data_IF_731711629406
#
_entry.id   IF_731711629406
#
_cell.length_a   1.000
_cell.length_b   1.000
_cell.length_c   1.000
_cell.angle_alpha   90.00
_cell.angle_beta   90.00
_cell.angle_gamma   90.00
#
_symmetry.space_group_name_H-M   'P 1'
#
loop_
_entity.id
_entity.type
_entity.pdbx_description
1 polymer ?
#
# COMPACT_ATOMS: atom_id res chain seq x y z
N UNK A 1 -10.66 -2.84 3.42
CA UNK A 1 -10.01 -2.09 2.43
C UNK A 1 -8.88 -2.44 2.01
N UNK A 2 -8.56 -2.24 0.76
CA UNK A 2 -7.18 -2.36 0.46
C UNK A 2 -6.17 -1.29 0.60
N UNK A 3 -7.09 0.17 0.23
CA UNK A 3 -5.88 1.29 0.46
C UNK A 3 -5.71 2.23 1.76
N UNK A 4 -4.94 2.96 2.13
CA UNK A 4 -4.65 3.52 3.09
C UNK A 4 -3.93 4.83 2.54
N UNK A 5 -4.75 5.94 3.34
CA UNK A 5 -4.72 6.89 2.93
C UNK A 5 -5.14 7.27 4.45
N UNK A 6 -4.34 8.92 4.59
CA UNK A 6 -4.72 9.72 5.73
C UNK A 6 -5.28 10.37 5.72
N UNK A 7 -5.87 10.66 4.30
CA UNK A 7 -7.68 11.36 4.22
C UNK A 7 -8.31 10.43 3.43
N UNK A 8 -9.59 10.79 2.67
CA UNK A 8 -10.75 10.79 2.42
C UNK A 8 -9.91 10.17 0.91
N UNK A 9 -10.36 8.91 0.52
CA UNK A 9 -9.83 8.24 -0.68
C UNK A 9 -10.58 7.80 -1.38
N UNK A 10 -10.89 8.23 -2.76
CA UNK A 10 -12.04 7.09 -3.64
C UNK A 10 -11.04 5.87 -3.73
N UNK A 11 -9.75 5.86 -3.83
CA UNK A 11 -8.87 4.54 -4.13
C UNK A 11 -9.28 3.21 -3.18
N UNK A 12 -10.16 3.71 -1.91
CA UNK A 12 -10.22 2.61 -1.15
C UNK A 12 -11.59 2.25 -1.68
N UNK A 13 -12.07 2.61 -2.64
CA UNK A 13 -13.59 1.81 -3.37
C UNK A 13 -12.92 0.98 -4.34
N UNK A 14 -12.27 1.61 -5.08
CA UNK A 14 -11.42 0.86 -6.08
C UNK A 14 -10.70 -0.26 -5.84
N UNK A 15 -9.69 0.04 -4.77
CA UNK A 15 -9.34 -1.56 -4.37
C UNK A 15 -9.98 -2.42 -4.22
N UNK A 16 -11.04 -2.27 -3.25
CA UNK A 16 -11.97 -3.15 -2.97
C UNK A 16 -12.64 -3.84 -3.66
N UNK A 17 -12.94 -3.36 -5.09
CA UNK A 17 -13.37 -3.84 -6.12
C UNK A 17 -12.91 -5.16 -7.11
N UNK A 18 -10.81 -5.58 -6.01
CA UNK A 18 -10.09 -6.27 -6.90
C UNK A 18 -10.67 -7.49 -5.36
N UNK A 19 -11.55 -7.22 -4.75
CA UNK A 19 -11.53 -8.60 -3.73
C UNK A 19 -12.61 -9.50 -3.81
N UNK A 20 -12.17 -10.72 -3.45
CA UNK A 20 -13.26 -11.12 -3.60
C UNK A 20 -15.03 -10.64 -3.27
N UNK A 21 -15.93 -11.32 -3.90
CA UNK A 21 -17.45 -10.63 -3.46
C UNK A 21 -17.48 -10.82 -2.37
N UNK A 22 -19.07 -10.49 -1.82
CA UNK A 22 -19.32 -11.46 -0.72
C UNK A 22 -20.12 -12.84 -0.44
N UNK A 23 -20.50 -13.30 -2.06
CA UNK A 23 -20.75 -14.18 -2.92
C UNK A 23 -19.94 -15.03 -1.71
N UNK A 24 -18.76 -14.98 -1.61
CA UNK A 24 -17.89 -16.35 -1.45
C UNK A 24 -18.12 -16.42 -0.09
N UNK A 25 -19.53 -16.62 0.16
CA UNK A 25 -19.66 -16.71 2.09
C UNK A 25 -18.71 -18.11 2.49
N UNK A 26 -19.04 -18.64 1.42
CA UNK A 26 -18.48 -20.31 2.52
C UNK A 26 -16.73 -20.32 2.20
N UNK A 27 -16.10 -18.92 2.29
CA UNK A 27 -14.45 -19.11 2.22
C UNK A 27 -14.15 -20.13 2.65
N UNK A 28 -13.18 -20.84 2.33
CA UNK A 28 -12.69 -22.22 2.91
C UNK A 28 -11.71 -21.02 4.78
N UNK A 29 -11.44 -22.04 5.43
CA UNK A 29 -10.69 -21.49 6.43
C UNK A 29 -9.34 -20.67 5.97
N UNK A 30 -8.81 -21.09 5.39
CA UNK A 30 -7.32 -20.58 5.05
C UNK A 30 -7.54 -19.20 4.31
N UNK A 31 -8.88 -18.63 3.74
CA UNK A 31 -9.03 -17.67 2.95
C UNK A 31 -9.45 -16.61 3.81
N UNK A 32 -10.27 -17.07 4.99
CA UNK A 32 -10.85 -16.79 6.16
C UNK A 32 -9.72 -15.68 6.53
N UNK A 33 -8.83 -16.46 7.14
CA UNK A 33 -7.54 -16.69 7.86
C UNK A 33 -6.91 -15.14 6.99
N UNK A 34 -6.55 -15.69 5.71
CA UNK A 34 -5.85 -14.54 4.55
C UNK A 34 -6.82 -12.81 4.46
N UNK A 35 -7.64 -13.23 4.74
CA UNK A 35 -9.05 -11.63 4.76
C UNK A 35 -8.74 -11.35 6.43
N UNK A 36 -8.45 -11.78 7.45
CA UNK A 36 -8.38 -10.87 9.04
C UNK A 36 -6.54 -10.78 8.18
N UNK A 37 -6.00 -11.16 8.10
CA UNK A 37 -4.39 -10.62 7.93
C UNK A 37 -4.39 -9.62 7.15
N UNK A 38 -5.55 -9.38 5.76
CA UNK A 38 -5.57 -8.14 5.38
C UNK A 38 -5.67 -6.99 5.78
N UNK A 39 -7.15 -7.16 6.96
CA UNK A 39 -7.74 -6.48 7.58
C UNK A 39 -6.18 -6.00 8.48
N UNK A 40 -5.96 -6.63 9.47
CA UNK A 40 -4.77 -6.09 9.85
C UNK A 40 -3.62 -5.50 9.14
N UNK A 41 -3.58 -6.04 8.43
CA UNK A 41 -2.51 -4.73 7.42
C UNK A 41 -3.01 -3.89 7.44
N UNK A 42 -3.81 -3.68 6.67
CA UNK A 42 -4.44 -2.52 6.25
C UNK A 42 -4.35 -1.39 7.74
N UNK A 43 -4.95 -2.21 8.69
CA UNK A 43 -4.63 -1.38 10.26
C UNK A 43 -3.58 -0.44 10.36
N UNK A 44 -2.30 -1.59 10.66
CA UNK A 44 -1.05 -1.18 10.91
C UNK A 44 -0.47 -0.61 9.87
N UNK A 45 -0.44 -0.30 8.51
CA UNK A 45 -0.10 0.76 7.59
C UNK A 45 -1.29 2.13 8.05
N UNK A 46 -1.95 1.63 8.27
CA UNK A 46 -2.99 3.26 8.65
C UNK A 46 -2.04 3.98 9.23
N UNK A 47 -1.88 3.36 10.47
CA UNK A 47 -0.99 4.00 11.35
C UNK A 47 0.42 4.26 10.94
N UNK A 48 1.22 3.48 9.90
CA UNK A 48 2.58 3.82 9.44
C UNK A 48 2.09 5.46 8.32
N UNK A 49 1.30 5.07 7.94
CA UNK A 49 0.75 6.33 6.87
C UNK A 49 0.79 7.48 7.92
N UNK A 50 0.32 7.81 8.81
CA UNK A 50 0.14 8.33 9.87
C UNK A 50 1.43 9.18 10.75
N UNK A 51 1.94 8.52 10.85
CA UNK A 51 3.44 8.45 11.19
C UNK A 51 4.03 9.04 10.14
N UNK A 52 3.92 8.99 9.25
CA UNK A 52 4.82 9.42 8.09
C UNK A 52 4.33 10.51 7.71
N UNK A 53 3.19 11.22 7.88
CA UNK A 53 2.88 12.13 7.21
C UNK A 53 4.01 13.51 8.27
N UNK A 54 3.85 12.67 9.47
CA UNK A 54 4.10 13.86 10.46
C UNK A 54 6.09 14.22 10.08
N UNK A 55 6.32 12.60 9.30
CA UNK A 55 7.85 12.74 9.29
C UNK A 55 8.29 12.75 7.89
N UNK A 56 8.06 12.55 6.94
CA UNK A 56 8.61 12.62 5.66
C UNK A 56 7.80 13.49 4.48
N UNK A 57 8.75 14.75 4.14
CA UNK A 57 8.14 15.73 3.23
C UNK A 57 7.65 15.15 2.39
N UNK A 58 6.65 15.60 1.69
CA UNK A 58 5.53 15.24 0.46
C UNK A 58 4.83 13.98 0.29
N UNK A 59 4.98 13.43 1.92
CA UNK A 59 4.40 12.55 1.89
C UNK A 59 2.91 12.44 1.79
N UNK A 60 2.02 12.13 1.30
CA UNK A 60 0.49 12.14 0.96
C UNK A 60 -0.09 10.56 1.40
N UNK A 61 -0.10 9.58 0.68
CA UNK A 61 -0.40 8.69 1.31
C UNK A 61 0.19 6.85 0.81
N UNK A 62 -0.52 6.09 1.02
CA UNK A 62 0.22 4.69 0.41
C UNK A 62 -0.59 3.64 0.75
N UNK A 63 -0.63 2.58 -0.34
CA UNK A 63 -1.57 1.84 -0.53
C UNK A 63 -1.10 0.28 -1.08
N UNK A 64 -1.74 -0.81 -1.15
CA UNK A 64 -0.56 -1.61 -0.72
C UNK A 64 -1.55 -2.90 -2.33
N UNK A 65 -0.64 -3.65 -3.03
CA UNK A 65 -1.43 -4.63 -3.54
C UNK A 65 -0.40 -6.24 -3.04
N UNK A 66 -1.54 -6.87 -3.42
CA UNK A 66 -1.37 -8.45 -2.94
C UNK A 66 -2.09 -9.63 -3.38
N UNK A 67 -1.81 -10.62 -3.94
CA UNK A 67 -2.64 -11.77 -3.94
C UNK A 67 -2.65 -12.53 -2.79
N UNK A 68 -3.68 -12.33 -2.18
CA UNK A 68 -3.60 -13.17 -0.99
C UNK A 68 -3.41 -14.61 -1.02
N UNK A 69 -3.60 -15.13 -2.18
CA UNK A 69 -2.95 -16.52 -1.82
C UNK A 69 -1.19 -17.00 -1.90
N UNK A 70 -0.77 -15.44 -2.57
CA UNK A 70 0.86 -15.54 -2.58
C UNK A 70 1.02 -14.16 -1.78
N UNK A 71 0.49 -14.37 -1.07
CA UNK A 71 0.75 -12.83 -0.09
C UNK A 71 2.20 -11.90 0.28
N UNK A 72 3.08 -13.03 0.69
CA UNK A 72 4.66 -13.04 1.05
C UNK A 72 5.54 -12.26 -0.74
N UNK A 73 4.87 -13.30 -1.79
CA UNK A 73 5.52 -12.82 -2.79
C UNK A 73 4.94 -11.82 -3.34
N UNK A 74 4.06 -11.74 -3.52
CA UNK A 74 3.32 -10.64 -4.31
C UNK A 74 2.77 -9.36 -3.57
N UNK A 75 3.48 -9.15 -2.01
CA UNK A 75 2.83 -7.72 -1.58
C UNK A 75 3.61 -6.49 -2.26
N UNK A 76 2.93 -5.81 -2.44
CA UNK A 76 3.89 -4.44 -2.57
C UNK A 76 3.18 -3.10 -2.10
N UNK A 77 3.96 -2.61 -1.17
CA UNK A 77 3.25 -1.58 -0.99
C UNK A 77 3.96 0.16 -1.36
N UNK A 78 2.89 0.87 -2.10
CA UNK A 78 3.43 1.50 -2.73
C UNK A 78 2.90 3.30 -1.66
N UNK A 79 4.01 3.83 -1.47
CA UNK A 79 4.17 5.19 -1.17
C UNK A 79 4.36 6.07 -2.25
N UNK A 80 3.06 7.02 -1.63
CA UNK A 80 2.71 8.05 -2.76
C UNK A 80 3.25 9.45 -2.40
N UNK A 81 3.76 10.09 -2.98
CA UNK A 81 3.87 11.48 -3.01
C UNK A 81 3.72 12.64 -3.74
N UNK A 82 3.54 14.03 -3.47
CA UNK A 82 3.10 15.12 -4.02
C UNK A 82 3.14 15.26 -5.40
N UNK A 83 5.10 15.42 -5.43
CA UNK A 83 5.68 15.39 -6.34
C UNK A 83 6.88 14.69 -6.98
N UNK A 84 7.49 14.88 -8.01
CA UNK A 84 8.38 13.60 -8.40
C UNK A 84 9.53 14.09 -7.76
N UNK A 85 10.01 15.54 -7.14
CA UNK A 85 11.10 15.59 -6.28
C UNK A 85 10.83 15.14 -5.35
N UNK A 86 9.82 15.49 -4.30
CA UNK A 86 9.60 15.15 -3.73
C UNK A 86 9.92 13.47 -3.18
N UNK A 87 9.45 12.26 -4.33
CA UNK A 87 9.46 11.23 -4.60
C UNK A 87 10.85 10.87 -4.32
N UNK A 88 11.81 11.51 -5.27
CA UNK A 88 13.29 11.19 -5.66
C UNK A 88 13.85 11.42 -4.05
N UNK A 89 13.65 12.54 -3.70
CA UNK A 89 14.45 13.02 -2.51
C UNK A 89 13.87 11.96 -1.39
N UNK A 90 12.94 11.34 -1.17
CA UNK A 90 12.61 10.46 -0.54
C UNK A 90 13.38 8.87 -0.53
N UNK A 91 13.64 8.73 -2.00
CA UNK A 91 14.18 8.00 -2.02
C UNK A 91 15.48 7.83 -1.97
N UNK A 92 16.02 8.62 -1.65
CA UNK A 92 17.36 8.77 -1.18
C UNK A 92 17.56 9.04 0.54
N UNK A 93 16.65 10.09 1.04
CA UNK A 93 16.67 10.19 2.40
C UNK A 93 16.17 9.96 3.03
N UNK A 94 15.22 8.81 2.47
CA UNK A 94 13.84 8.86 3.86
C UNK A 94 13.71 7.17 3.38
N UNK A 95 14.86 6.33 2.39
CA UNK A 95 14.59 4.96 2.41
C UNK A 95 14.18 4.47 3.19
N UNK A 96 15.40 4.01 4.52
CA UNK A 96 15.75 3.62 5.32
C UNK A 96 14.38 3.28 6.32
N UNK A 97 14.27 5.01 6.52
CA UNK A 97 12.83 4.76 7.41
C UNK A 97 11.26 4.59 7.20
N UNK A 98 11.43 4.55 5.69
CA UNK A 98 10.06 4.20 5.12
C UNK A 98 10.06 2.19 5.02
N UNK A 99 11.17 1.92 4.91
CA UNK A 99 11.32 -0.05 5.30
C UNK A 99 11.04 0.24 6.24
N UNK A 100 11.50 0.76 7.95
CA UNK A 100 11.53 0.78 9.29
C UNK A 100 9.89 0.76 9.67
N UNK A 101 9.47 1.93 8.87
CA UNK A 101 7.57 1.88 9.17
C UNK A 101 7.00 1.13 8.30
N UNK A 102 7.48 0.41 7.17
CA UNK A 102 6.44 -0.69 6.50
C UNK A 102 6.98 -2.27 7.28
N UNK A 103 7.84 -2.48 7.78
CA UNK A 103 8.42 -3.88 8.53
C UNK A 103 7.66 -3.63 9.67
N UNK A 104 7.48 -2.49 9.94
CA UNK A 104 6.72 -2.51 11.81
C UNK A 104 5.40 -2.90 11.38
N UNK A 105 4.83 -2.56 10.45
CA UNK A 105 3.41 -2.44 10.02
C UNK A 105 3.28 -3.82 9.73
N UNK A 106 4.01 -4.87 8.91
CA UNK A 106 3.90 -6.02 8.40
C UNK A 106 3.98 -6.39 9.85
N UNK A 107 5.39 -6.58 10.46
CA UNK A 107 5.34 -7.58 11.88
C UNK A 107 4.30 -7.34 13.38
N UNK A 108 3.30 -6.06 12.89
CA UNK A 108 2.16 -6.12 13.57
C UNK A 108 0.86 -6.68 12.96
N UNK A 109 1.10 -6.78 12.01
CA UNK A 109 -0.06 -7.25 11.13
C UNK A 109 0.34 -8.90 11.37
N UNK A 110 1.49 -9.85 12.09
CA UNK A 110 1.91 -11.13 11.76
C UNK A 110 1.86 -11.71 10.44
N UNK A 111 2.45 -10.50 9.77
CA UNK A 111 2.81 -11.25 8.57
C UNK A 111 4.83 -11.11 8.54
N UNK A 112 5.31 -13.14 8.48
CA UNK A 112 6.32 -12.80 8.15
C UNK A 112 7.19 -12.42 6.75
N UNK A 113 7.73 -11.43 6.74
CA UNK A 113 7.97 -11.03 5.03
C UNK A 113 9.15 -10.30 5.55
N UNK A 114 10.50 -10.90 4.60
CA UNK A 114 11.47 -9.73 4.61
C UNK A 114 11.38 -9.15 3.86
N UNK A 115 11.57 -7.56 4.12
CA UNK A 115 11.06 -6.53 3.13
C UNK A 115 12.37 -6.69 1.88
N UNK A 116 12.06 -6.24 0.66
CA UNK A 116 13.09 -6.05 -0.18
C UNK A 116 12.25 -4.67 -1.26
N UNK A 117 13.63 -4.33 -2.04
CA UNK A 117 12.89 -3.16 -3.18
C UNK A 117 11.40 -3.60 -3.90
N UNK A 118 11.34 -5.18 -3.61
CA UNK A 118 10.31 -5.53 -4.81
C UNK A 118 8.92 -5.02 -4.23
N UNK A 119 8.93 -5.54 -2.67
CA UNK A 119 7.82 -5.06 -1.51
C UNK A 119 7.21 -3.85 -1.63
N UNK A 120 8.81 -2.38 -1.69
CA UNK A 120 8.24 -1.37 -1.69
C UNK A 120 8.45 -0.30 -2.70
N UNK A 121 7.20 0.20 -3.28
CA UNK A 121 7.77 1.03 -4.39
C UNK A 121 7.53 2.50 -3.90
N UNK A 122 7.67 3.50 -4.88
CA UNK A 122 7.43 4.86 -4.75
C UNK A 122 6.81 5.34 -6.11
N UNK A 123 6.16 6.43 -5.80
CA UNK A 123 5.23 6.77 -7.09
C UNK A 123 5.10 8.32 -6.24
N UNK A 124 4.18 8.69 -7.14
CA UNK A 124 3.76 10.37 -6.96
C UNK A 124 2.53 10.71 -7.70
N UNK A 125 1.85 11.67 -6.90
CA UNK A 125 0.94 12.71 -7.82
C UNK A 125 1.18 13.01 -8.95
N UNK A 126 2.34 13.84 -9.08
CA UNK A 126 2.40 14.43 -10.26
C UNK A 126 2.59 13.73 -11.54
N UNK A 127 3.77 12.10 -11.56
CA UNK A 127 3.83 11.48 -11.94
C UNK A 127 2.61 10.47 -12.66
N UNK A 128 1.48 10.72 -11.64
CA UNK A 128 0.04 10.20 -12.28
C UNK A 128 -0.73 10.94 -12.96
N UNK A 129 -0.68 12.20 -12.49
CA UNK A 129 -1.51 13.09 -13.29
C UNK A 129 -1.09 13.19 -14.99
N UNK A 130 0.66 13.22 -15.16
CA UNK A 130 1.08 13.55 -16.37
C UNK A 130 0.56 11.98 -16.82
N UNK A 131 0.75 10.65 -16.81
CA UNK A 131 0.73 10.01 -17.54
C UNK A 131 -0.97 9.45 -18.07
N UNK A 132 -1.40 9.33 -16.63
CA UNK A 132 -2.82 8.86 -16.49
C UNK A 132 -3.96 9.81 -16.23
N UNK A 133 -3.41 11.03 -16.17
CA UNK A 133 -4.27 12.20 -16.15
C UNK A 133 -4.72 12.20 -14.36
N UNK A 134 -4.19 10.97 -13.88
CA UNK A 134 -4.90 10.99 -12.46
C UNK A 134 -5.63 9.90 -11.53
N UNK A 135 -5.54 9.16 -13.10
CA UNK A 135 -6.10 7.93 -12.78
C UNK A 135 -5.52 6.91 -11.94
N UNK A 136 -5.42 6.44 -10.93
CA UNK A 136 -4.67 5.68 -9.90
C UNK A 136 -4.95 4.40 -10.44
N UNK A 137 -6.01 3.97 -10.73
CA UNK A 137 -6.68 3.52 -11.37
C UNK A 137 -5.99 2.49 -12.08
N UNK A 138 -5.83 3.01 -13.70
CA UNK A 138 -4.95 2.75 -14.27
C UNK A 138 -3.35 2.25 -14.02
N UNK A 139 -3.00 3.12 -13.33
CA UNK A 139 -1.70 3.57 -12.84
C UNK A 139 -1.41 2.60 -11.95
N UNK A 140 -2.04 1.93 -11.23
CA UNK A 140 -1.74 1.00 -10.32
C UNK A 140 -1.57 -0.56 -11.19
N UNK A 141 -2.85 -0.66 -11.79
CA UNK A 141 -3.10 -1.75 -12.81
C UNK A 141 -2.05 -2.19 -13.54
N UNK A 142 -1.42 -1.05 -14.34
CA UNK A 142 0.06 -1.10 -15.27
C UNK A 142 1.26 -1.51 -14.50
N UNK A 143 1.67 -1.15 -13.43
CA UNK A 143 3.07 -0.46 -12.95
C UNK A 143 3.26 -1.60 -11.74
N UNK A 144 2.05 -1.57 -10.83
CA UNK A 144 2.28 -2.19 -9.52
C UNK A 144 1.40 -3.54 -9.30
#
# INVERSE_FOLDING_TARGET
MSAVRCASDPLLILIEHLRPTPKEIAMPPGKRELARIERRLIATLTEACETAKGEIKGFTWLTHRADLDALAKTLKVIWVFETLADRQLAEVEAKVRIFELTATALKEACIDLKLSDRNVRFDSEEECQRAQDGDWRKRLAKDH
#
